data_IF_259187830051
#
_entry.id   IF_259187830051
#
_cell.length_a   1.000
_cell.length_b   1.000
_cell.length_c   1.000
_cell.angle_alpha   90.00
_cell.angle_beta   90.00
_cell.angle_gamma   90.00
#
_symmetry.space_group_name_H-M   'P 1'
#
loop_
_entity.id
_entity.type
_entity.pdbx_description
1 polymer ?
#
# COMPACT_ATOMS: atom_id res chain seq x y z
N UNK A 1 14.90 2.46 3.67
CA UNK A 1 13.53 2.46 4.25
C UNK A 1 13.30 1.05 4.40
N UNK A 2 13.06 0.51 5.70
CA UNK A 2 12.57 -0.80 6.52
C UNK A 2 14.20 -2.00 6.45
N UNK A 3 13.91 -2.58 6.80
CA UNK A 3 14.89 -3.89 7.67
C UNK A 3 14.93 -4.81 6.42
N UNK A 4 16.63 -4.83 6.50
CA UNK A 4 17.05 -6.37 5.69
C UNK A 4 16.84 -7.73 6.61
N UNK A 5 16.78 -8.48 6.20
CA UNK A 5 16.46 -10.34 6.71
C UNK A 5 17.42 -11.32 5.97
N UNK A 6 18.47 -11.26 6.55
CA UNK A 6 19.03 -11.98 6.07
C UNK A 6 18.40 -13.77 6.14
N UNK A 7 18.36 -14.53 5.43
CA UNK A 7 18.24 -15.86 4.90
C UNK A 7 19.26 -16.40 4.67
N UNK A 8 20.20 -16.85 5.79
CA UNK A 8 21.28 -17.60 5.22
C UNK A 8 21.43 -18.88 4.85
N UNK A 9 20.19 -19.68 6.24
CA UNK A 9 20.19 -21.54 5.53
C UNK A 9 19.19 -21.40 5.10
N UNK A 10 19.25 -22.09 4.06
CA UNK A 10 17.71 -22.65 3.55
C UNK A 10 17.75 -24.09 2.67
N UNK A 11 16.33 -24.16 2.44
CA UNK A 11 16.55 -25.92 1.53
C UNK A 11 16.49 -24.91 0.40
N UNK A 12 16.16 -24.22 0.01
CA UNK A 12 16.62 -23.37 -1.42
C UNK A 12 17.85 -22.27 -1.37
N UNK A 13 17.80 -21.66 -1.91
CA UNK A 13 19.15 -20.75 -1.87
C UNK A 13 19.25 -19.23 -0.92
N UNK A 14 20.37 -18.95 -0.51
CA UNK A 14 20.42 -17.80 0.23
C UNK A 14 19.56 -16.37 -0.49
N UNK A 15 19.01 -15.91 1.05
CA UNK A 15 18.48 -14.64 0.07
C UNK A 15 18.37 -13.58 1.20
N UNK A 16 17.84 -12.23 0.86
CA UNK A 16 17.66 -11.02 1.70
C UNK A 16 16.13 -10.43 1.46
N UNK A 17 15.25 -10.55 2.03
CA UNK A 17 13.76 -10.17 1.75
C UNK A 17 14.07 -8.61 3.26
N UNK A 18 13.74 -7.91 2.33
CA UNK A 18 12.73 -6.68 2.68
C UNK A 18 11.53 -6.46 3.67
N UNK A 19 11.76 -5.99 4.24
CA UNK A 19 10.82 -6.40 5.67
C UNK A 19 10.10 -4.51 5.65
N UNK A 20 9.32 -3.80 5.02
CA UNK A 20 8.78 -2.89 5.14
C UNK A 20 7.85 -2.22 6.10
N UNK A 21 6.78 -2.53 6.22
CA UNK A 21 5.82 -2.48 7.07
C UNK A 21 5.73 -2.65 8.56
N UNK A 22 6.73 -3.55 9.34
CA UNK A 22 7.11 -3.90 10.48
C UNK A 22 8.25 -4.03 10.63
N UNK A 23 8.91 -3.05 9.87
CA UNK A 23 10.50 -2.87 10.05
C UNK A 23 10.77 -2.54 11.54
N UNK A 24 9.84 -1.38 12.17
CA UNK A 24 9.67 -1.10 13.58
C UNK A 24 9.83 -2.05 14.34
N UNK A 25 8.45 -2.64 14.55
CA UNK A 25 8.41 -3.75 14.70
C UNK A 25 9.21 -4.90 15.50
N UNK A 26 9.58 -4.95 14.26
CA UNK A 26 11.65 -5.72 13.86
C UNK A 26 12.27 -5.64 14.83
N UNK A 27 12.31 -4.08 14.89
CA UNK A 27 13.63 -3.24 15.49
C UNK A 27 13.34 -3.46 16.93
N UNK A 28 12.22 -3.16 17.69
CA UNK A 28 12.19 -2.83 18.54
C UNK A 28 12.03 -5.02 19.22
N UNK A 29 11.10 -5.32 18.43
CA UNK A 29 12.37 -7.35 18.52
C UNK A 29 13.45 -7.59 18.57
N UNK A 30 14.04 -6.94 18.17
CA UNK A 30 15.74 -7.29 18.17
C UNK A 30 16.64 -6.20 19.19
N UNK A 31 15.73 -5.79 19.78
CA UNK A 31 16.36 -4.06 20.36
C UNK A 31 17.26 -4.86 21.86
N UNK A 32 18.29 -4.28 21.88
CA UNK A 32 19.39 -5.15 22.93
C UNK A 32 20.00 -6.16 22.64
N UNK A 33 19.80 -6.83 21.51
CA UNK A 33 20.38 -8.02 20.84
C UNK A 33 21.15 -8.39 20.12
N UNK A 34 22.55 -8.90 20.29
CA UNK A 34 23.64 -8.44 19.46
C UNK A 34 23.98 -9.13 18.15
N UNK A 35 24.55 -8.55 17.08
CA UNK A 35 24.49 -8.76 15.70
C UNK A 35 24.30 -10.06 15.20
N UNK A 36 24.93 -11.33 16.08
CA UNK A 36 25.00 -12.56 15.74
C UNK A 36 23.96 -13.38 16.02
N UNK A 37 23.24 -12.86 17.15
CA UNK A 37 21.63 -13.66 17.50
C UNK A 37 20.79 -13.91 16.32
N UNK A 38 19.87 -15.00 16.68
CA UNK A 38 19.01 -15.14 15.53
C UNK A 38 17.97 -14.26 15.74
N UNK A 39 17.96 -13.73 15.13
CA UNK A 39 16.16 -12.79 14.54
C UNK A 39 15.13 -13.22 15.87
N UNK A 40 14.71 -14.51 15.36
CA UNK A 40 14.07 -15.23 15.81
C UNK A 40 14.11 -16.41 16.19
N UNK A 41 14.21 -16.51 17.81
CA UNK A 41 14.72 -17.58 18.75
C UNK A 41 13.58 -18.25 19.06
N UNK A 42 12.31 -18.69 18.62
CA UNK A 42 11.63 -19.71 18.96
C UNK A 42 11.35 -20.58 17.77
N UNK A 43 11.11 -21.94 18.21
CA UNK A 43 10.81 -23.05 17.21
C UNK A 43 9.69 -22.74 16.97
N UNK A 44 9.07 -23.57 15.66
CA UNK A 44 8.47 -23.56 14.29
C UNK A 44 7.43 -23.75 15.13
N UNK A 45 7.16 -25.08 16.20
CA UNK A 45 5.93 -25.20 17.24
C UNK A 45 5.80 -24.10 18.13
N UNK A 46 6.29 -23.12 18.70
CA UNK A 46 6.08 -22.53 19.46
C UNK A 46 5.22 -20.95 18.11
N UNK A 47 6.11 -21.08 17.24
CA UNK A 47 5.67 -19.79 16.64
C UNK A 47 4.60 -20.02 15.71
N UNK A 48 4.13 -21.42 15.59
CA UNK A 48 2.47 -21.83 14.93
C UNK A 48 1.56 -21.73 16.13
N UNK A 49 1.56 -22.13 17.53
CA UNK A 49 1.13 -21.84 18.52
C UNK A 49 0.84 -20.39 18.91
N UNK A 50 1.60 -19.28 18.81
CA UNK A 50 1.21 -17.75 18.70
C UNK A 50 0.87 -17.46 17.04
N UNK A 51 0.65 -17.96 16.35
CA UNK A 51 0.08 -17.96 15.07
C UNK A 51 -1.45 -18.58 15.46
N UNK A 52 -1.86 -19.78 15.64
CA UNK A 52 -3.24 -19.97 16.30
C UNK A 52 -3.67 -19.14 16.97
N UNK A 53 -3.44 -19.13 17.91
CA UNK A 53 -4.21 -17.67 19.00
C UNK A 53 -4.34 -16.47 17.84
N UNK A 54 -3.64 -15.76 17.04
CA UNK A 54 -3.79 -14.51 16.40
C UNK A 54 -4.71 -15.06 15.53
N UNK A 55 -4.77 -16.28 14.71
CA UNK A 55 -6.02 -16.61 13.46
C UNK A 55 -7.32 -16.55 14.15
N UNK A 56 -7.14 -17.21 15.55
CA UNK A 56 -8.26 -17.68 16.30
C UNK A 56 -8.82 -16.09 16.52
N UNK A 57 -8.16 -15.15 16.98
CA UNK A 57 -9.11 -13.51 17.54
C UNK A 57 -8.95 -12.58 16.38
N UNK A 58 -8.13 -13.52 15.18
CA UNK A 58 -8.73 -12.76 13.55
C UNK A 58 -9.96 -13.20 12.89
N UNK A 59 -10.33 -13.90 13.55
CA UNK A 59 -11.51 -14.79 13.21
C UNK A 59 -12.09 -15.72 11.90
N UNK A 60 -10.18 -15.63 11.71
CA UNK A 60 -9.94 -16.61 10.12
C UNK A 60 -10.48 -17.81 10.44
N UNK A 61 -10.72 -18.98 8.99
CA UNK A 61 -11.39 -20.06 9.19
C UNK A 61 -10.52 -21.15 9.45
N UNK A 62 -10.73 -22.07 9.81
CA UNK A 62 -10.04 -23.24 10.25
C UNK A 62 -8.81 -23.64 9.18
N UNK A 63 -7.88 -23.82 9.19
CA UNK A 63 -6.75 -24.29 8.33
C UNK A 63 -6.03 -25.01 8.84
N UNK A 64 -5.68 -25.85 8.17
CA UNK A 64 -4.28 -27.11 8.89
C UNK A 64 -2.60 -26.15 8.51
N UNK A 65 -2.45 -25.98 7.38
CA UNK A 65 -1.23 -25.05 7.25
C UNK A 65 -0.97 -23.85 7.53
N UNK A 66 -1.42 -23.33 8.22
CA UNK A 66 -1.41 -21.46 8.13
C UNK A 66 -0.29 -20.98 7.61
N UNK A 67 1.13 -21.15 7.95
CA UNK A 67 2.25 -20.64 7.21
C UNK A 67 2.17 -20.91 5.88
N UNK A 68 1.76 -21.86 4.91
CA UNK A 68 2.11 -22.18 4.02
C UNK A 68 0.62 -21.16 3.24
N UNK A 69 -0.26 -20.75 3.54
CA UNK A 69 -1.31 -20.12 3.38
C UNK A 69 -1.11 -18.55 3.49
N UNK A 70 -0.48 -18.54 4.44
CA UNK A 70 -0.07 -17.02 4.31
C UNK A 70 1.48 -16.50 3.42
N UNK A 71 2.14 -17.56 3.12
CA UNK A 71 2.86 -17.41 2.54
C UNK A 71 2.59 -16.82 0.89
N UNK A 72 1.30 -17.78 0.53
CA UNK A 72 0.84 -18.09 -0.77
C UNK A 72 0.09 -16.75 -1.14
N UNK A 73 -0.74 -16.35 0.05
CA UNK A 73 -1.88 -14.91 -0.12
C UNK A 73 -0.83 -14.32 -0.14
N UNK A 74 0.44 -13.87 0.07
CA UNK A 74 1.67 -13.08 -0.07
C UNK A 74 2.06 -13.15 -1.09
N UNK A 75 2.68 -14.11 -1.71
CA UNK A 75 3.07 -14.19 -3.08
C UNK A 75 1.70 -13.58 -4.12
N UNK A 76 0.22 -14.09 -4.16
CA UNK A 76 -0.76 -13.69 -4.80
C UNK A 76 -1.12 -12.24 -5.32
N UNK A 77 -0.81 -11.46 -3.52
CA UNK A 77 -1.02 -10.52 -3.55
C UNK A 77 0.32 -9.36 -3.87
N UNK A 78 1.69 -9.71 -4.46
CA UNK A 78 2.29 -9.57 -5.18
C UNK A 78 2.46 -9.58 -6.38
N UNK A 79 1.86 -10.45 -6.86
CA UNK A 79 1.57 -11.01 -7.90
C UNK A 79 0.87 -9.83 -9.02
N UNK A 80 -0.38 -9.90 -7.90
CA UNK A 80 -1.79 -8.60 -8.47
C UNK A 80 -1.11 -6.84 -8.61
N UNK A 81 0.22 -6.62 -7.47
CA UNK A 81 0.74 -5.66 -7.60
C UNK A 81 2.16 -5.18 -8.52
N UNK A 82 2.24 -6.31 -9.11
CA UNK A 82 2.46 -6.44 -10.48
C UNK A 82 4.32 -6.80 -10.47
N UNK A 83 4.62 -7.57 -9.40
CA UNK A 83 5.67 -8.12 -9.68
C UNK A 83 5.58 -9.79 -10.36
N UNK A 84 6.89 -9.67 -11.45
CA UNK A 84 6.60 -10.73 -12.13
C UNK A 84 7.12 -11.97 -11.76
N UNK A 85 7.00 -13.34 -12.62
CA UNK A 85 7.29 -14.57 -12.08
C UNK A 85 8.75 -14.87 -11.12
N UNK A 86 9.62 -14.18 -12.36
CA UNK A 86 10.92 -14.53 -11.55
C UNK A 86 11.25 -13.71 -10.14
N UNK A 87 10.94 -12.44 -10.10
CA UNK A 87 11.17 -11.35 -9.01
C UNK A 87 10.33 -11.94 -7.82
N UNK A 88 9.40 -12.98 -8.06
CA UNK A 88 8.79 -13.37 -7.46
C UNK A 88 9.77 -15.01 -6.72
N UNK A 89 10.23 -15.99 -7.70
CA UNK A 89 10.94 -16.93 -7.35
C UNK A 89 11.96 -15.98 -6.71
N UNK A 90 12.51 -15.00 -6.60
CA UNK A 90 13.76 -14.73 -5.84
C UNK A 90 13.50 -14.36 -5.02
N UNK A 91 12.33 -13.80 -4.41
CA UNK A 91 12.00 -13.23 -3.19
C UNK A 91 11.60 -14.69 -2.00
N UNK A 92 10.39 -15.44 -3.11
CA UNK A 92 10.47 -16.67 -2.17
C UNK A 92 11.41 -17.72 -1.87
N UNK A 93 12.56 -17.45 -2.91
CA UNK A 93 13.06 -18.71 -2.87
C UNK A 93 12.89 -20.05 -3.25
N UNK A 94 12.06 -19.97 -4.34
CA UNK A 94 11.34 -21.09 -5.18
C UNK A 94 12.70 -21.53 -6.27
N UNK A 95 13.25 -22.53 -6.47
CA UNK A 95 13.92 -23.28 -7.64
C UNK A 95 13.26 -23.43 -9.14
N UNK A 96 11.80 -24.05 -8.55
CA UNK A 96 11.07 -24.46 -10.11
C UNK A 96 9.57 -23.07 -9.82
N UNK A 97 9.11 -23.08 -10.55
CA UNK A 97 7.63 -22.48 -11.55
C UNK A 97 6.65 -23.06 -10.75
N UNK A 98 6.47 -24.33 -10.51
CA UNK A 98 5.42 -25.10 -9.32
C UNK A 98 4.58 -24.78 -8.97
N UNK A 99 5.06 -23.95 -7.99
CA UNK A 99 4.52 -22.47 -6.90
C UNK A 99 3.72 -21.64 -7.22
N UNK A 100 4.43 -21.43 -8.19
CA UNK A 100 3.79 -19.96 -9.54
C UNK A 100 2.76 -20.16 -10.16
N UNK A 101 2.55 -21.46 -10.65
CA UNK A 101 1.50 -22.51 -11.88
C UNK A 101 0.19 -22.23 -10.42
N UNK A 102 0.34 -22.42 -9.43
CA UNK A 102 -1.04 -22.43 -8.40
C UNK A 102 -1.84 -20.90 -8.65
N UNK A 103 -0.87 -19.97 -9.15
CA UNK A 103 -1.61 -18.49 -9.22
C UNK A 103 -1.61 -17.77 -10.39
N UNK A 104 -0.90 -18.58 -11.41
CA UNK A 104 -0.34 -18.09 -12.47
C UNK A 104 -1.39 -17.68 -13.54
N UNK A 105 -2.85 -17.68 -13.36
CA UNK A 105 -3.77 -17.81 -14.00
C UNK A 105 -3.94 -16.21 -14.95
N UNK A 106 -3.18 -16.06 -15.98
CA UNK A 106 -3.74 -15.31 -16.98
C UNK A 106 -4.42 -15.20 -17.44
N UNK A 107 -5.15 -14.61 -17.78
CA UNK A 107 -6.29 -14.88 -18.96
C UNK A 107 -6.03 -13.88 -20.05
N UNK A 108 -6.82 -14.23 -21.06
CA UNK A 108 -6.46 -13.23 -22.41
C UNK A 108 -6.50 -11.78 -22.37
N UNK A 109 -8.04 -11.57 -21.44
CA UNK A 109 -8.10 -10.03 -21.12
C UNK A 109 -6.49 -9.17 -20.70
N UNK A 110 -6.30 -9.89 -19.50
CA UNK A 110 -4.78 -9.37 -18.65
C UNK A 110 -3.52 -9.09 -19.73
N UNK A 111 -3.55 -9.84 -20.49
CA UNK A 111 -2.39 -9.75 -21.73
C UNK A 111 -3.05 -9.09 -22.72
N UNK A 112 -4.73 -8.57 -23.13
CA UNK A 112 -4.74 -7.91 -23.97
C UNK A 112 -4.70 -6.25 -23.71
N UNK A 113 -5.29 -6.14 -22.06
CA UNK A 113 -4.77 -4.49 -21.24
C UNK A 113 -3.32 -4.11 -20.99
N UNK A 114 -2.61 -5.15 -20.92
CA UNK A 114 -1.26 -5.04 -21.15
C UNK A 114 -0.42 -4.58 -22.21
N UNK A 115 -1.03 -5.09 -23.65
CA UNK A 115 -0.44 -4.75 -24.68
C UNK A 115 -1.22 -3.37 -25.18
N UNK A 116 -2.62 -3.09 -25.18
CA UNK A 116 -3.10 -1.99 -24.87
C UNK A 116 -2.48 -0.73 -24.22
N UNK A 117 -1.83 -0.56 -23.34
CA UNK A 117 -0.77 0.18 -22.61
C UNK A 117 0.21 0.40 -23.15
N UNK A 118 0.88 -0.94 -23.51
CA UNK A 118 2.32 -0.89 -24.27
C UNK A 118 2.30 0.28 -25.46
N UNK A 119 1.47 -0.52 -26.33
CA UNK A 119 1.10 0.79 -27.80
C UNK A 119 0.52 1.63 -27.71
N UNK A 120 -0.85 1.52 -27.01
CA UNK A 120 -1.55 2.56 -26.98
C UNK A 120 -1.59 3.77 -26.12
N UNK A 121 -0.89 3.18 -24.93
CA UNK A 121 -0.75 4.44 -24.07
C UNK A 121 -2.42 4.55 -22.79
N UNK A 122 -3.35 3.22 -23.18
CA UNK A 122 -4.17 3.60 -22.32
C UNK A 122 -3.88 3.37 -20.33
N UNK A 123 -4.16 4.18 -20.04
CA UNK A 123 -4.51 4.46 -18.44
C UNK A 123 -4.93 3.48 -17.79
N UNK A 124 -5.50 1.96 -17.93
CA UNK A 124 -6.35 1.50 -17.09
C UNK A 124 -6.22 1.79 -16.09
N UNK A 125 -7.29 2.49 -15.49
CA UNK A 125 -7.03 2.69 -13.88
C UNK A 125 -7.05 1.41 -13.03
N UNK A 126 -5.54 1.25 -13.01
CA UNK A 126 -5.11 0.16 -11.50
C UNK A 126 -5.63 0.68 -10.51
N UNK A 127 -5.99 -0.10 -9.89
CA UNK A 127 -6.40 -0.33 -8.33
C UNK A 127 -5.18 -0.53 -8.03
N UNK A 128 -3.96 0.39 -8.05
CA UNK A 128 -3.01 0.40 -7.33
C UNK A 128 -3.20 0.44 -5.73
N UNK A 129 -3.27 -0.61 -5.19
CA UNK A 129 -3.36 -0.57 -3.57
C UNK A 129 -2.13 -0.16 -3.00
N UNK A 130 -1.60 1.12 -3.12
CA UNK A 130 -1.09 2.07 -2.90
C UNK A 130 -0.91 1.79 -1.18
N UNK A 131 0.15 1.81 -0.79
CA UNK A 131 0.57 1.69 0.35
C UNK A 131 0.39 2.78 1.25
N UNK A 132 -0.06 3.39 2.34
CA UNK A 132 -0.37 5.06 2.91
C UNK A 132 0.58 5.00 4.13
N UNK A 133 0.81 6.14 4.47
CA UNK A 133 1.23 6.36 5.75
C UNK A 133 0.76 6.43 7.13
N UNK A 134 0.22 5.70 8.10
CA UNK A 134 -1.03 6.40 9.38
C UNK A 134 -0.33 7.44 9.96
N UNK A 135 -1.62 8.33 9.98
CA UNK A 135 -1.36 10.05 10.15
C UNK A 135 -0.53 10.32 11.58
N UNK A 136 -1.45 8.62 12.61
CA UNK A 136 -0.70 9.39 13.54
C UNK A 136 1.00 8.67 14.19
N UNK A 137 1.22 7.74 13.57
CA UNK A 137 2.70 6.70 13.37
C UNK A 137 3.49 6.54 12.62
N UNK A 138 3.05 7.31 11.53
CA UNK A 138 3.52 7.04 10.09
C UNK A 138 4.25 6.06 9.86
N UNK A 139 3.74 4.80 10.35
CA UNK A 139 3.48 3.91 9.79
C UNK A 139 3.19 3.33 8.08
N UNK A 140 3.79 2.42 7.53
CA UNK A 140 3.25 2.46 6.23
C UNK A 140 2.12 1.20 6.53
N UNK A 141 0.94 1.74 5.97
CA UNK A 141 -0.10 0.24 6.06
C UNK A 141 -0.75 0.15 5.38
N UNK A 142 -1.36 -1.36 4.92
CA UNK A 142 -2.07 -1.25 3.50
C UNK A 142 -2.73 -1.03 3.22
N UNK A 143 -3.44 -0.31 1.78
CA UNK A 143 -4.76 0.00 2.19
C UNK A 143 -5.86 -0.25 2.11
N UNK A 144 -6.11 -2.04 2.24
CA UNK A 144 -6.90 -2.16 2.96
C UNK A 144 -7.18 -2.73 4.53
N UNK A 145 -6.27 -1.87 5.16
CA UNK A 145 -6.32 -2.47 6.50
C UNK A 145 -7.49 -1.22 7.02
N UNK A 146 -8.24 -1.54 8.12
CA UNK A 146 -9.50 -1.01 8.54
C UNK A 146 -8.92 0.24 9.90
N UNK A 147 -7.41 -0.79 10.72
CA UNK A 147 -6.82 0.28 11.82
C UNK A 147 -5.01 0.02 11.44
N UNK A 148 -4.39 0.80 12.04
CA UNK A 148 -3.13 0.70 12.14
C UNK A 148 -2.35 -0.38 12.72
N UNK A 149 -1.80 -1.36 11.95
CA UNK A 149 -1.12 -2.47 12.19
C UNK A 149 -0.31 -1.81 13.81
N UNK A 150 0.35 -1.17 13.54
CA UNK A 150 1.64 -0.67 14.71
C UNK A 150 1.14 0.06 16.07
N UNK A 151 -0.02 0.78 15.79
CA UNK A 151 -0.56 1.65 17.11
C UNK A 151 -2.14 1.20 17.26
N UNK A 152 -2.98 0.82 16.25
CA UNK A 152 -4.72 0.33 16.61
C UNK A 152 -5.27 1.42 16.23
N UNK A 153 -4.80 3.07 15.53
CA UNK A 153 -5.49 3.64 15.23
C UNK A 153 -6.82 3.22 14.02
N UNK A 154 -8.09 3.44 14.24
CA UNK A 154 -9.07 3.20 13.14
C UNK A 154 -8.64 4.27 12.28
N UNK A 155 -8.29 3.52 10.85
CA UNK A 155 -8.05 4.58 9.73
C UNK A 155 -9.28 4.44 8.56
N UNK A 156 -10.80 3.73 8.78
CA UNK A 156 -11.52 3.91 7.59
C UNK A 156 -12.34 5.01 8.80
N UNK A 157 -12.40 5.72 9.30
CA UNK A 157 -13.14 6.56 10.14
C UNK A 157 -12.58 7.69 9.82
N UNK A 158 -11.26 7.85 9.93
CA UNK A 158 -10.06 9.16 9.44
C UNK A 158 -10.34 9.37 7.58
N UNK A 159 -10.39 8.37 7.36
CA UNK A 159 -10.99 8.67 6.12
C UNK A 159 -12.60 9.45 5.57
N UNK A 160 -13.24 8.77 6.25
CA UNK A 160 -14.70 9.73 6.41
C UNK A 160 -14.62 10.89 7.16
N UNK A 161 -13.90 11.36 7.77
CA UNK A 161 -13.77 12.58 8.35
C UNK A 161 -12.53 13.90 7.86
N UNK A 162 -12.08 13.16 6.93
CA UNK A 162 -10.82 13.88 6.18
C UNK A 162 -11.80 14.13 4.60
N UNK A 163 -12.34 13.30 3.94
CA UNK A 163 -13.40 13.10 2.83
C UNK A 163 -14.55 14.20 3.18
N UNK A 164 -15.28 14.12 4.12
CA UNK A 164 -15.79 15.03 4.81
C UNK A 164 -15.63 16.65 4.79
N UNK A 165 -14.44 16.68 5.03
CA UNK A 165 -13.67 18.43 5.57
C UNK A 165 -12.87 18.64 4.00
N UNK A 166 -12.54 18.04 3.77
CA UNK A 166 -12.43 18.22 1.77
C UNK A 166 -13.44 18.79 0.94
N UNK A 167 -14.42 17.74 1.34
CA UNK A 167 -15.86 18.23 0.43
C UNK A 167 -16.60 19.46 0.80
N UNK A 168 -16.36 19.74 2.17
CA UNK A 168 -16.96 20.93 2.79
C UNK A 168 -16.23 21.96 2.50
N UNK A 169 -14.69 21.57 1.96
CA UNK A 169 -13.85 23.32 1.71
C UNK A 169 -14.33 23.28 -0.08
N UNK A 170 -14.27 22.09 -0.93
CA UNK A 170 -14.88 22.62 -1.94
C UNK A 170 -15.91 23.03 -2.22
N UNK A 171 -16.86 22.95 -1.45
CA UNK A 171 -18.48 23.17 -1.88
C UNK A 171 -18.27 25.24 -0.92
N UNK A 172 -17.50 25.12 0.30
CA UNK A 172 -16.97 26.63 0.66
C UNK A 172 -16.26 27.64 -0.83
N UNK A 173 -15.39 27.34 -1.19
CA UNK A 173 -14.62 27.66 -2.33
C UNK A 173 -16.07 27.37 -3.16
N UNK A 174 -16.91 26.71 -3.81
CA UNK A 174 -17.51 27.03 -4.54
C UNK A 174 -18.57 27.84 -4.59
N UNK A 175 -19.08 28.06 -3.01
CA UNK A 175 -19.53 29.37 -3.15
C UNK A 175 -19.42 30.65 -3.18
N UNK A 176 -18.10 30.65 -2.74
CA UNK A 176 -17.36 31.81 -3.25
C UNK A 176 -17.09 32.38 -4.40
N UNK A 177 -16.94 31.35 -5.04
CA UNK A 177 -16.75 31.60 -6.90
C UNK A 177 -18.17 32.45 -7.52
N UNK A 178 -18.66 31.67 -6.84
CA UNK A 178 -20.43 31.94 -7.52
C UNK A 178 -20.81 32.89 -6.79
N UNK A 179 -20.71 33.62 -5.70
CA UNK A 179 -20.79 34.79 -5.22
C UNK A 179 -19.89 35.90 -6.05
N UNK A 180 -18.38 35.38 -6.36
CA UNK A 180 -17.51 36.60 -7.07
C UNK A 180 -18.31 36.86 -8.35
N UNK A 181 -18.20 35.56 -9.27
CA UNK A 181 -19.30 35.76 -10.49
C UNK A 181 -20.26 36.65 -10.40
N UNK A 182 -21.45 36.73 -9.67
CA UNK A 182 -22.73 37.39 -9.59
C UNK A 182 -21.94 39.06 -9.29
N UNK A 183 -21.17 38.93 -8.28
CA UNK A 183 -20.75 40.41 -8.27
C UNK A 183 -20.08 40.77 -9.78
N UNK A 184 -19.10 40.40 -10.26
CA UNK A 184 -18.82 40.61 -11.55
C UNK A 184 -19.62 40.88 -12.80
N UNK A 185 -21.17 40.02 -12.47
CA UNK A 185 -21.70 40.23 -13.57
C UNK A 185 -22.68 41.49 -13.54
N UNK A 186 -22.80 41.54 -12.07
CA UNK A 186 -23.38 42.77 -11.85
C UNK A 186 -23.07 43.85 -12.15
N UNK A 187 -21.53 44.18 -12.04
CA UNK A 187 -20.58 45.44 -12.22
C UNK A 187 -19.62 45.12 -13.07
N UNK A 188 -20.04 45.00 -14.74
CA UNK A 188 -19.31 44.38 -15.54
C UNK A 188 -17.62 46.00 -15.33
N UNK A 189 -18.50 47.18 -15.28
CA UNK A 189 -16.53 47.96 -15.60
C UNK A 189 -15.91 47.98 -14.44
N UNK A 190 -16.04 46.92 -12.97
CA UNK A 190 -15.47 46.75 -12.31
C UNK A 190 -14.77 45.25 -12.66
N UNK A 191 -15.17 44.79 -13.42
CA UNK A 191 -14.51 43.77 -14.28
C UNK A 191 -13.36 44.01 -14.81
N UNK A 192 -13.59 44.81 -15.95
CA UNK A 192 -12.77 45.08 -16.80
C UNK A 192 -11.62 45.90 -16.10
N UNK A 193 -11.71 46.73 -14.79
CA UNK A 193 -10.98 47.64 -14.87
C UNK A 193 -9.84 46.59 -13.67
N UNK A 194 -10.19 45.58 -13.48
CA UNK A 194 -9.19 44.04 -12.57
C UNK A 194 -8.19 43.39 -13.58
N UNK A 195 -9.29 43.29 -15.01
CA UNK A 195 -8.26 42.65 -16.15
C UNK A 195 -7.54 43.47 -16.40
N UNK A 196 -7.63 44.89 -16.37
CA UNK A 196 -6.75 45.62 -17.01
C UNK A 196 -5.42 45.91 -16.49
N UNK A 197 -5.64 46.10 -14.52
CA UNK A 197 -4.47 46.45 -13.98
C UNK A 197 -3.60 44.86 -13.81
N UNK A 198 -3.68 43.45 -14.03
CA UNK A 198 -3.46 42.55 -13.91
C UNK A 198 -2.34 42.09 -15.41
N UNK A 199 -3.16 42.93 -16.54
CA UNK A 199 -2.17 42.66 -17.77
C UNK A 199 -0.88 43.76 -17.74
N UNK A 200 -1.02 45.17 -16.67
CA UNK A 200 0.02 45.88 -16.54
C UNK A 200 0.54 45.01 -15.80
N UNK A 201 0.57 44.17 -14.86
CA UNK A 201 1.81 43.70 -13.45
C UNK A 201 2.45 42.55 -14.35
N UNK A 202 1.99 41.74 -15.16
CA UNK A 202 2.82 40.49 -16.16
C UNK A 202 3.56 41.36 -17.37
N UNK A 203 3.76 42.56 -17.24
CA UNK A 203 4.81 42.88 -18.28
C UNK A 203 5.87 43.48 -17.97
N UNK A 204 6.60 43.62 -16.47
CA UNK A 204 7.70 43.83 -16.12
C UNK A 204 8.44 42.81 -15.76
#
# INVERSE_FOLDING_TARGET
YGAKVYIRKSKSEYRTVRVVMFAADLQRYVEGRRMEDYVFTKNYNTLLQYLKDAWRIAGLPHIKRKFHVLRHSRATELMKLGLNERELMLLFGWKTRKMIDVYAHLTLADVESKLLRIYVGEEVEESRMISRKCPRCLAVVPPTASSCPRCGLPLKGEIMIREKTIHDEVEEARRLIDKLVEIALSNPDLLRSILQRSLKQGRA
#
